data_IF_809241896059
#
_entry.id   IF_809241896059
#
_cell.length_a   1.000
_cell.length_b   1.000
_cell.length_c   1.000
_cell.angle_alpha   90.00
_cell.angle_beta   90.00
_cell.angle_gamma   90.00
#
_symmetry.space_group_name_H-M   'P 1'
#
loop_
_entity.id
_entity.type
_entity.pdbx_description
1 polymer ?
#
# COMPACT_ATOMS: atom_id res chain seq x y z
N UNK A 1 39.91 30.02 40.29
CA UNK A 1 39.34 31.35 39.63
C UNK A 1 38.49 30.95 38.39
N UNK A 2 37.18 30.83 38.29
CA UNK A 2 36.41 31.09 37.45
C UNK A 2 36.76 30.66 35.68
N UNK A 3 36.08 30.14 34.57
CA UNK A 3 34.64 30.11 34.78
C UNK A 3 33.97 29.17 33.10
N UNK A 4 32.86 28.99 33.37
CA UNK A 4 31.40 28.56 32.91
C UNK A 4 32.01 28.76 30.83
N UNK A 5 32.05 27.74 30.28
CA UNK A 5 30.72 27.63 29.16
C UNK A 5 31.68 28.30 28.10
N UNK A 6 30.66 27.63 26.84
CA UNK A 6 30.50 27.91 25.46
C UNK A 6 32.18 27.52 24.22
N UNK A 7 31.18 26.54 23.42
CA UNK A 7 30.82 26.81 21.72
C UNK A 7 30.43 25.60 21.05
N UNK A 8 29.36 25.32 20.97
CA UNK A 8 28.57 24.51 20.28
C UNK A 8 29.43 25.18 18.47
N UNK A 9 29.31 24.34 17.64
CA UNK A 9 28.72 24.71 16.23
C UNK A 9 29.18 23.14 15.55
N UNK A 10 28.58 22.61 15.13
CA UNK A 10 28.70 22.32 13.32
C UNK A 10 29.63 20.88 13.43
N UNK A 11 28.18 19.69 13.07
CA UNK A 11 28.27 18.68 12.09
C UNK A 11 27.22 18.68 11.70
N UNK A 12 26.03 19.30 11.18
CA UNK A 12 25.25 18.58 9.96
C UNK A 12 25.37 19.07 8.58
N UNK A 13 24.91 17.96 7.90
CA UNK A 13 24.63 18.11 6.49
C UNK A 13 26.19 17.54 5.65
N UNK A 14 26.33 16.88 5.55
CA UNK A 14 26.10 15.77 4.18
C UNK A 14 26.91 14.42 3.89
N UNK A 15 25.61 13.30 4.20
CA UNK A 15 26.12 12.19 3.24
C UNK A 15 23.96 11.45 3.75
N UNK A 16 23.38 11.52 3.07
CA UNK A 16 22.16 10.67 3.45
C UNK A 16 21.06 11.06 2.36
N UNK A 17 21.17 10.81 0.97
CA UNK A 17 20.84 11.67 0.19
C UNK A 17 19.63 10.25 -0.65
N UNK A 18 20.10 8.94 -0.25
CA UNK A 18 19.54 7.95 -1.37
C UNK A 18 19.09 6.95 -0.70
N UNK A 19 18.62 7.01 0.89
CA UNK A 19 17.45 6.29 1.49
C UNK A 19 16.46 7.05 1.76
N UNK A 20 15.54 6.84 0.66
CA UNK A 20 14.03 7.21 0.90
C UNK A 20 13.23 6.23 2.36
N UNK A 21 12.98 6.57 3.51
CA UNK A 21 12.75 5.60 4.99
C UNK A 21 11.68 4.81 4.70
N UNK A 22 11.83 3.45 5.36
CA UNK A 22 11.44 2.47 5.55
C UNK A 22 9.68 2.81 5.53
N UNK A 23 8.23 1.82 5.54
CA UNK A 23 7.12 2.49 6.25
C UNK A 23 7.66 2.64 8.23
N UNK A 24 8.15 1.41 8.72
CA UNK A 24 8.85 1.78 9.81
C UNK A 24 9.35 2.77 10.37
N UNK A 25 10.44 3.54 9.47
CA UNK A 25 11.25 4.53 9.80
C UNK A 25 10.64 5.70 9.57
N UNK A 26 9.59 5.94 8.85
CA UNK A 26 8.86 7.27 8.58
C UNK A 26 7.60 7.12 9.82
N UNK A 27 7.13 6.34 10.15
CA UNK A 27 6.09 5.91 11.23
C UNK A 27 6.80 6.13 12.59
N UNK A 28 8.19 5.99 13.11
CA UNK A 28 9.16 5.72 14.07
C UNK A 28 9.24 7.62 13.72
N UNK A 29 9.79 8.07 12.76
CA UNK A 29 10.08 9.35 12.61
C UNK A 29 8.95 10.30 13.16
N UNK A 30 7.75 10.04 12.24
CA UNK A 30 6.33 10.58 13.17
C UNK A 30 6.16 10.62 14.36
N UNK A 31 6.39 9.54 15.11
CA UNK A 31 6.22 9.27 16.53
C UNK A 31 6.75 9.69 17.44
N UNK A 32 7.78 10.10 17.12
CA UNK A 32 9.28 11.09 17.77
C UNK A 32 8.92 12.11 17.32
N UNK A 33 8.18 13.41 16.35
CA UNK A 33 7.79 14.25 16.25
C UNK A 33 6.79 15.14 16.43
N UNK A 34 5.63 13.86 16.61
CA UNK A 34 4.38 14.01 16.63
C UNK A 34 4.03 14.81 18.58
N UNK A 35 3.44 15.95 18.64
CA UNK A 35 2.56 16.59 19.78
C UNK A 35 1.88 15.50 20.00
N UNK A 36 1.49 15.58 21.81
CA UNK A 36 0.92 14.75 22.33
C UNK A 36 -0.42 14.36 21.92
N UNK A 37 -1.32 15.62 21.26
CA UNK A 37 -2.39 15.27 20.62
C UNK A 37 -2.45 14.67 19.54
N UNK A 38 -1.40 13.99 19.32
CA UNK A 38 -1.25 13.02 17.92
C UNK A 38 -1.04 13.87 16.26
N UNK A 39 -1.60 13.33 15.48
CA UNK A 39 -1.56 13.58 13.58
C UNK A 39 -2.63 13.52 13.35
N UNK A 40 -3.15 13.54 13.08
CA UNK A 40 -4.30 13.72 11.34
C UNK A 40 -4.11 12.77 10.67
N UNK A 41 -4.54 12.01 10.08
CA UNK A 41 -4.28 10.27 8.93
C UNK A 41 -4.28 11.43 7.97
N UNK A 42 -4.38 12.81 7.62
CA UNK A 42 -3.94 13.62 6.67
C UNK A 42 -2.47 14.10 6.59
N UNK A 43 -1.87 14.60 7.75
CA UNK A 43 -0.56 14.84 8.28
C UNK A 43 0.05 13.43 8.04
N UNK A 44 -0.52 12.58 8.62
CA UNK A 44 -0.01 11.08 7.93
C UNK A 44 0.38 10.38 6.95
N UNK A 45 -0.49 10.63 6.14
CA UNK A 45 -0.76 10.53 4.77
C UNK A 45 0.26 11.29 3.90
N UNK A 46 0.49 12.84 4.15
CA UNK A 46 1.10 13.94 3.71
C UNK A 46 2.62 12.69 3.65
N UNK A 47 2.87 12.73 4.96
CA UNK A 47 4.60 12.53 5.59
C UNK A 47 4.98 10.75 4.52
N UNK A 48 3.74 9.65 4.64
CA UNK A 48 4.18 8.87 3.95
C UNK A 48 4.37 9.13 2.64
N UNK A 49 4.30 9.91 2.11
CA UNK A 49 4.36 10.70 0.45
C UNK A 49 3.74 9.66 -0.67
N UNK A 50 4.65 8.88 -1.34
CA UNK A 50 4.19 7.88 -2.38
C UNK A 50 3.71 6.54 -1.60
N UNK A 51 4.49 6.23 -0.61
CA UNK A 51 4.27 4.99 0.59
C UNK A 51 2.44 5.17 0.71
N UNK A 52 1.95 6.05 0.45
CA UNK A 52 0.79 6.84 1.10
C UNK A 52 -0.29 5.79 0.08
N UNK A 53 -0.26 5.54 -1.23
CA UNK A 53 -1.07 4.51 -1.51
C UNK A 53 -1.07 3.01 -1.50
N UNK A 54 0.17 2.72 -1.16
CA UNK A 54 0.57 1.32 -0.89
C UNK A 54 -0.11 1.10 0.19
N UNK A 55 -0.12 2.09 1.11
CA UNK A 55 -0.66 1.69 2.77
C UNK A 55 -2.15 1.74 2.85
N UNK A 56 -2.94 2.66 1.93
CA UNK A 56 -4.02 2.55 2.03
C UNK A 56 -4.92 1.51 1.49
N UNK A 57 -4.24 0.86 0.16
CA UNK A 57 -4.46 0.04 -0.35
C UNK A 57 -4.53 -1.25 0.09
N UNK A 58 -2.84 -1.25 0.94
CA UNK A 58 -2.81 -3.00 1.56
C UNK A 58 -4.20 -3.04 2.99
N UNK A 59 -4.09 -1.84 3.50
CA UNK A 59 -5.29 -1.57 4.76
C UNK A 59 -6.71 -2.33 4.36
N UNK A 60 -6.97 -1.95 3.03
CA UNK A 60 -8.48 -2.36 2.57
C UNK A 60 -8.38 -3.35 1.80
N UNK A 61 -7.12 -3.84 1.27
CA UNK A 61 -6.94 -5.55 0.70
C UNK A 61 -6.90 -6.58 2.12
N UNK A 62 -6.45 -6.00 3.23
CA UNK A 62 -6.59 -7.33 3.90
C UNK A 62 -7.92 -7.74 4.52
N UNK A 63 -9.18 -7.03 4.54
CA UNK A 63 -10.59 -7.61 4.48
C UNK A 63 -10.59 -8.79 3.87
N UNK A 64 -10.03 -8.57 2.22
CA UNK A 64 -10.55 -8.96 0.98
C UNK A 64 -9.66 -10.56 1.18
N UNK A 65 -8.11 -10.67 2.40
CA UNK A 65 -7.57 -11.88 2.19
C UNK A 65 -8.26 -13.36 2.90
N UNK A 66 -9.15 -12.46 4.03
CA UNK A 66 -10.11 -13.44 4.41
C UNK A 66 -10.83 -14.88 3.78
N UNK A 67 -10.46 -16.01 3.72
CA UNK A 67 -11.62 -16.63 2.80
C UNK A 67 -12.59 -16.74 3.72
N UNK A 68 -14.12 -17.11 2.57
CA UNK A 68 -15.62 -17.15 2.65
C UNK A 68 -15.61 -15.98 3.68
N UNK A 69 -15.23 -14.73 3.26
CA UNK A 69 -15.85 -13.41 3.81
C UNK A 69 -16.33 -12.87 2.30
N UNK A 70 -17.79 -13.34 2.57
CA UNK A 70 -19.15 -12.89 1.76
C UNK A 70 -19.43 -11.03 1.67
N UNK A 71 -19.77 -10.30 0.88
CA UNK A 71 -20.44 -9.23 0.89
C UNK A 71 -18.75 -8.20 1.15
N UNK A 72 -18.39 -8.18 2.42
CA UNK A 72 -17.02 -7.11 2.73
C UNK A 72 -16.10 -7.42 1.25
N UNK A 73 -15.89 -8.05 0.88
CA UNK A 73 -14.61 -8.07 -0.76
C UNK A 73 -15.00 -7.30 -1.52
N UNK A 74 -16.30 -7.40 -2.03
CA UNK A 74 -16.76 -6.10 -2.84
C UNK A 74 -17.21 -4.69 -2.38
N UNK A 75 -17.81 -4.36 -0.71
CA UNK A 75 -17.80 -2.75 -0.77
C UNK A 75 -16.28 -2.74 -0.56
N UNK A 76 -15.16 -2.87 0.00
CA UNK A 76 -14.39 -2.49 0.12
C UNK A 76 -13.48 -2.22 -1.53
N UNK A 77 -14.05 -3.53 -2.31
CA UNK A 77 -12.73 -3.47 -3.85
C UNK A 77 -13.69 -1.70 -4.32
N UNK A 78 -14.70 -1.01 -3.89
CA UNK A 78 -14.83 0.04 -4.52
C UNK A 78 -13.79 1.32 -3.79
N UNK A 79 -13.50 1.63 -2.78
CA UNK A 79 -12.88 2.72 -2.59
C UNK A 79 -11.24 1.87 -2.61
N UNK A 80 -10.90 1.37 -2.59
CA UNK A 80 -9.95 0.09 -3.63
C UNK A 80 -9.49 1.19 -4.86
N UNK A 81 -10.85 -0.15 -5.78
CA UNK A 81 -10.40 0.70 -7.23
C UNK A 81 -10.49 2.22 -7.04
N UNK A 82 -10.96 3.17 -6.54
CA UNK A 82 -10.99 4.32 -6.26
C UNK A 82 -9.65 5.12 -6.46
N UNK A 83 -9.18 4.34 -4.79
CA UNK A 83 -7.48 4.80 -5.07
C UNK A 83 -6.78 4.05 -6.65
N UNK A 84 -6.76 3.31 -6.50
CA UNK A 84 -6.12 2.92 -7.75
C UNK A 84 -5.92 4.13 -8.79
N UNK A 85 -7.42 3.89 -9.07
CA UNK A 85 -7.86 5.38 -10.40
C UNK A 85 -7.37 6.31 -10.30
N UNK A 86 -7.15 6.76 -9.00
CA UNK A 86 -6.23 7.95 -8.41
C UNK A 86 -4.91 7.60 -8.54
N UNK A 87 -4.80 6.61 -8.65
CA UNK A 87 -2.62 6.21 -9.01
C UNK A 87 -2.68 6.17 -10.50
N UNK A 88 -3.20 5.95 -11.13
CA UNK A 88 -3.61 5.82 -13.00
C UNK A 88 -3.51 7.56 -13.57
N UNK A 89 -4.65 8.14 -12.73
CA UNK A 89 -4.67 10.00 -12.42
C UNK A 89 -2.82 10.49 -13.03
N UNK A 90 -2.19 9.96 -12.11
CA UNK A 90 -0.69 10.20 -11.10
C UNK A 90 -0.73 11.56 -10.04
N UNK A 91 -1.90 11.29 -9.02
CA UNK A 91 -1.47 11.98 -8.15
C UNK A 91 -0.54 11.53 -7.27
N UNK A 92 0.09 11.90 -6.18
CA UNK A 92 0.98 11.50 -5.42
C UNK A 92 0.78 11.08 -4.17
N UNK A 93 -0.50 11.13 -3.94
CA UNK A 93 -1.09 10.55 -2.60
C UNK A 93 -2.79 10.14 -3.17
N UNK A 94 -2.82 8.90 -1.95
CA UNK A 94 -4.33 8.97 -2.52
C UNK A 94 -5.40 10.33 -1.64
N UNK A 95 -5.90 10.79 -2.27
CA UNK A 95 -7.66 11.04 -1.67
C UNK A 95 -8.27 10.77 -0.43
N UNK A 96 -8.04 11.73 0.68
CA UNK A 96 -8.75 11.20 2.37
C UNK A 96 -10.02 11.79 2.16
N UNK A 97 -11.56 11.14 2.29
CA UNK A 97 -12.67 12.02 2.42
C UNK A 97 -12.84 12.56 3.86
N UNK A 98 -12.98 14.13 3.88
CA UNK A 98 -12.56 14.93 5.11
C UNK A 98 -13.06 14.56 6.45
N UNK A 99 -14.04 13.35 6.68
CA UNK A 99 -14.35 12.81 7.70
C UNK A 99 -12.68 11.76 8.15
N UNK A 100 -12.20 11.08 7.14
CA UNK A 100 -10.87 10.69 7.83
C UNK A 100 -9.65 11.68 7.47
N UNK A 101 -9.56 12.59 7.00
CA UNK A 101 -8.59 13.25 6.93
C UNK A 101 -8.50 13.82 8.17
N UNK A 102 -9.44 14.61 9.29
CA UNK A 102 -9.71 15.06 10.26
C UNK A 102 -8.97 13.86 11.48
N UNK A 103 -9.37 12.74 11.21
CA UNK A 103 -9.42 11.89 12.27
C UNK A 103 -7.71 11.73 12.60
N UNK A 104 -7.47 11.91 13.95
CA UNK A 104 -6.24 12.12 15.17
C UNK A 104 -5.90 10.91 15.14
N UNK A 105 -4.91 10.82 15.41
CA UNK A 105 -4.01 9.25 15.66
C UNK A 105 -3.30 9.48 16.81
N UNK A 106 -3.68 9.10 18.28
CA UNK A 106 -3.10 9.50 19.51
C UNK A 106 -1.72 9.05 19.20
N UNK A 107 -0.71 9.91 19.39
CA UNK A 107 1.08 9.56 20.11
C UNK A 107 1.08 8.15 20.18
N UNK A 108 0.23 7.42 21.18
CA UNK A 108 0.50 6.46 21.74
C UNK A 108 0.36 5.49 20.68
N UNK A 109 -1.01 5.59 19.87
CA UNK A 109 -1.18 4.94 18.50
C UNK A 109 0.09 4.75 17.99
N UNK A 110 0.07 5.87 17.49
CA UNK A 110 1.34 5.93 16.83
C UNK A 110 2.91 5.11 17.38
N UNK A 111 3.20 4.95 18.31
CA UNK A 111 4.50 4.52 19.48
C UNK A 111 3.96 2.53 18.98
N UNK A 112 2.56 2.41 19.73
CA UNK A 112 2.45 1.18 19.60
C UNK A 112 2.15 0.91 17.83
N UNK A 113 1.96 1.32 16.88
CA UNK A 113 1.80 0.94 15.41
C UNK A 113 3.43 1.03 14.78
N UNK A 114 4.23 1.85 15.51
CA UNK A 114 5.70 1.07 14.95
C UNK A 114 6.13 0.41 15.63
N UNK A 115 6.26 0.05 17.23
CA UNK A 115 6.48 -0.74 17.89
C UNK A 115 6.19 -2.09 17.18
N UNK A 116 4.74 -1.82 17.19
CA UNK A 116 4.30 -3.57 16.34
C UNK A 116 4.80 -3.62 15.31
N UNK A 117 4.68 -2.56 14.23
CA UNK A 117 5.30 -2.78 12.89
C UNK A 117 7.04 -2.96 12.62
N UNK A 118 7.66 -2.86 13.75
CA UNK A 118 9.23 -3.37 13.78
C UNK A 118 9.20 -4.97 13.92
N UNK A 119 8.27 -4.95 14.97
CA UNK A 119 7.81 -6.61 15.10
C UNK A 119 8.00 -7.49 14.18
N UNK A 120 6.97 -7.50 13.35
CA UNK A 120 6.43 -7.89 12.65
C UNK A 120 7.14 -8.08 11.20
N UNK A 121 7.52 -6.42 10.86
CA UNK A 121 8.59 -6.24 9.40
C UNK A 121 9.54 -5.88 9.67
N UNK A 122 10.40 -5.65 10.65
CA UNK A 122 11.77 -5.39 10.84
C UNK A 122 12.47 -6.70 9.86
N UNK A 123 11.81 -7.78 10.16
CA UNK A 123 12.72 -8.69 9.56
C UNK A 123 13.01 -8.47 8.22
N UNK A 124 11.54 -7.43 6.86
CA UNK A 124 11.45 -7.56 6.15
C UNK A 124 12.20 -6.38 5.76
N UNK A 125 12.31 -5.52 6.78
CA UNK A 125 13.43 -4.28 6.51
C UNK A 125 14.61 -4.52 5.52
N UNK A 126 15.38 -5.76 6.83
CA UNK A 126 17.22 -6.37 6.27
C UNK A 126 16.81 -6.92 5.00
N UNK A 127 15.92 -7.29 4.37
CA UNK A 127 15.68 -8.34 3.38
C UNK A 127 15.39 -7.10 1.87
N UNK A 128 14.74 -5.69 2.46
CA UNK A 128 14.30 -4.96 1.21
C UNK A 128 15.12 -4.15 1.27
N UNK A 129 16.79 -4.45 0.57
CA UNK A 129 17.58 -3.91 0.06
C UNK A 129 16.56 -3.43 -1.01
N UNK A 130 16.80 -1.57 -2.05
CA UNK A 130 16.27 -1.16 -2.60
C UNK A 130 16.77 -1.57 -3.73
N UNK A 131 16.84 -2.91 -4.74
CA UNK A 131 16.83 -3.32 -6.13
C UNK A 131 15.97 -3.16 -6.88
N UNK A 132 14.69 -2.59 -6.84
CA UNK A 132 14.41 -2.15 -8.27
C UNK A 132 13.20 -0.59 -7.73
N UNK A 133 14.44 0.23 -7.68
CA UNK A 133 13.53 1.49 -7.57
C UNK A 133 13.00 2.06 -8.69
N UNK A 134 13.77 1.09 -9.70
CA UNK A 134 12.57 1.54 -10.89
C UNK A 134 11.27 1.58 -11.21
N UNK A 135 11.04 0.61 -10.40
CA UNK A 135 9.10 -0.13 -10.31
C UNK A 135 8.72 1.41 -9.51
N UNK A 136 9.40 2.24 -8.98
CA UNK A 136 8.53 3.12 -8.43
C UNK A 136 9.02 4.81 -9.26
N UNK A 137 9.21 4.09 -10.34
CA UNK A 137 8.93 5.41 -11.75
C UNK A 137 7.94 5.69 -11.63
N UNK A 138 7.11 7.42 -11.15
CA UNK A 138 5.63 7.71 -11.61
C UNK A 138 4.95 7.23 -12.74
N UNK A 139 5.68 6.98 -13.59
CA UNK A 139 5.10 6.28 -15.44
C UNK A 139 4.51 4.69 -14.48
N UNK A 140 5.46 4.33 -14.26
CA UNK A 140 5.36 2.68 -13.80
C UNK A 140 4.43 2.10 -12.32
N UNK A 141 4.28 4.12 -11.70
CA UNK A 141 3.07 3.29 -10.67
C UNK A 141 1.68 3.82 -11.15
N UNK A 142 1.66 4.49 -12.63
CA UNK A 142 0.25 4.54 -13.03
C UNK A 142 0.02 3.05 -13.90
N UNK A 143 0.67 2.46 -14.28
CA UNK A 143 0.64 0.71 -14.96
C UNK A 143 0.18 0.16 -13.93
N UNK A 144 0.91 0.35 -12.46
CA UNK A 144 0.84 -0.98 -11.58
C UNK A 144 -0.89 -0.34 -11.46
N UNK A 145 -1.17 0.83 -11.26
CA UNK A 145 -2.45 1.66 -11.01
C UNK A 145 -4.03 0.65 -11.85
N UNK A 146 -3.32 0.96 -13.22
CA UNK A 146 -4.02 0.53 -13.65
C UNK A 146 -4.36 -1.02 -13.67
N UNK A 147 -3.28 -1.80 -13.63
CA UNK A 147 -3.62 -2.99 -12.76
C UNK A 147 -4.13 -3.83 -11.78
N UNK A 148 -3.62 -3.13 -10.80
CA UNK A 148 -4.80 -3.06 -9.32
C UNK A 148 -5.88 -2.85 -9.61
N UNK A 149 -6.47 -1.74 -10.26
CA UNK A 149 -8.29 -1.85 -10.97
C UNK A 149 -8.37 -2.79 -11.43
N UNK A 150 -7.97 -3.25 -12.15
CA UNK A 150 -8.37 -4.71 -12.90
C UNK A 150 -8.71 -5.41 -11.75
N UNK A 151 -8.04 -5.50 -10.74
CA UNK A 151 -7.94 -6.89 -9.89
C UNK A 151 -8.85 -5.93 -8.87
N UNK A 152 -9.03 -5.35 -8.57
CA UNK A 152 -10.11 -4.58 -7.87
C UNK A 152 -11.49 -4.35 -8.51
N UNK A 153 -11.59 -4.86 -9.78
CA UNK A 153 -13.14 -4.90 -10.59
C UNK A 153 -13.67 -6.16 -10.72
N UNK A 154 -12.14 -7.45 -10.64
CA UNK A 154 -12.72 -8.39 -10.53
C UNK A 154 -13.04 -8.94 -9.32
N UNK A 155 -12.85 -8.43 -8.07
CA UNK A 155 -13.35 -9.05 -6.69
C UNK A 155 -14.64 -8.54 -6.64
N UNK A 156 -15.22 -7.28 -7.33
CA UNK A 156 -16.12 -6.85 -7.94
C UNK A 156 -17.14 -7.80 -7.98
N UNK A 157 -16.73 -8.88 -9.20
CA UNK A 157 -17.27 -9.40 -9.82
C UNK A 157 -17.58 -11.02 -8.68
N UNK A 158 -19.43 -10.95 -8.37
CA UNK A 158 -19.83 -11.58 -7.23
C UNK A 158 -19.80 -12.95 -7.88
N UNK A 159 -18.13 -13.60 -7.61
CA UNK A 159 -18.05 -14.97 -7.93
C UNK A 159 -17.99 -15.27 -6.60
N UNK A 160 -18.77 -16.72 -6.45
CA UNK A 160 -18.24 -16.91 -5.12
C UNK A 160 -16.83 -17.99 -5.26
N UNK A 161 -15.83 -18.08 -4.02
CA UNK A 161 -14.38 -18.55 -4.04
C UNK A 161 -13.58 -17.91 -4.26
N UNK A 162 -13.73 -17.35 -5.21
CA UNK A 162 -12.50 -16.74 -6.28
C UNK A 162 -11.86 -15.44 -6.05
N UNK A 163 -12.50 -14.32 -4.75
CA UNK A 163 -12.28 -13.14 -4.57
C UNK A 163 -10.65 -12.87 -3.91
N UNK A 164 -10.72 -14.13 -2.71
CA UNK A 164 -9.44 -14.24 -2.38
C UNK A 164 -7.84 -14.22 -2.80
N UNK A 165 -8.18 -14.63 -3.88
CA UNK A 165 -6.78 -14.55 -5.01
C UNK A 165 -6.43 -12.94 -5.13
N UNK A 166 -7.13 -12.52 -6.18
CA UNK A 166 -7.14 -11.13 -6.25
C UNK A 166 -7.16 -10.02 -5.07
N UNK A 167 -7.83 -10.30 -4.04
CA UNK A 167 -7.22 -9.96 -2.94
C UNK A 167 -6.20 -9.85 -2.65
N UNK A 168 -5.49 -11.27 -2.38
CA UNK A 168 -4.28 -11.47 -1.52
C UNK A 168 -3.32 -10.91 -2.78
N UNK A 169 -3.44 -10.95 -3.94
CA UNK A 169 -2.53 -10.16 -5.03
C UNK A 169 -2.22 -8.72 -5.11
N UNK A 170 -3.60 -8.07 -4.87
CA UNK A 170 -3.75 -6.35 -4.30
C UNK A 170 -3.19 -5.75 -2.82
N UNK A 171 -2.99 -7.38 -1.84
CA UNK A 171 -2.70 -7.13 -0.98
C UNK A 171 -0.84 -7.27 -0.83
N UNK A 172 -0.49 -8.43 -1.82
CA UNK A 172 1.02 -8.28 -1.84
C UNK A 172 1.11 -7.37 -2.83
N UNK A 173 0.83 -6.60 -3.49
CA UNK A 173 1.75 -5.57 -4.62
C UNK A 173 1.51 -4.45 -3.64
N UNK A 174 0.22 -4.08 -3.03
CA UNK A 174 0.13 -3.07 -1.99
C UNK A 174 1.59 -2.90 -1.03
N UNK A 175 1.59 -4.04 -0.58
CA UNK A 175 2.31 -4.27 0.67
C UNK A 175 4.12 -3.77 0.02
N UNK A 176 4.06 -4.38 -1.27
CA UNK A 176 5.22 -3.95 -2.06
C UNK A 176 5.50 -2.53 -1.91
N UNK A 177 4.59 -1.73 -2.55
CA UNK A 177 4.82 -0.94 -2.93
C UNK A 177 4.84 0.47 -1.53
N UNK A 178 4.26 0.00 -0.24
CA UNK A 178 4.69 0.12 0.97
C UNK A 178 6.27 0.48 1.41
N UNK A 179 6.85 -0.72 1.28
CA UNK A 179 7.94 -1.06 1.59
C UNK A 179 9.14 -1.18 0.62
N UNK A 180 8.68 -0.67 -0.80
CA UNK A 180 9.35 -0.64 -1.57
C UNK A 180 10.17 -1.61 -2.34
N UNK A 181 9.53 -2.45 -1.66
CA UNK A 181 9.95 -3.76 -2.33
C UNK A 181 9.42 -4.04 -3.98
N UNK A 182 10.58 -4.24 -4.83
CA UNK A 182 10.05 -4.13 -6.22
C UNK A 182 9.98 -5.80 -6.50
N UNK A 183 10.04 -6.88 -5.95
CA UNK A 183 10.11 -8.02 -5.65
C UNK A 183 8.64 -8.84 -5.35
N UNK A 184 8.01 -8.18 -4.19
CA UNK A 184 7.05 -8.31 -3.79
C UNK A 184 5.64 -7.71 -4.47
N UNK A 185 6.20 -6.27 -4.96
CA UNK A 185 5.26 -6.12 -6.16
C UNK A 185 5.30 -6.91 -7.66
N UNK A 186 6.26 -7.08 -8.03
CA UNK A 186 6.38 -8.07 -9.45
C UNK A 186 5.41 -9.27 -8.85
N UNK A 187 6.22 -9.96 -7.62
CA UNK A 187 5.07 -11.02 -7.28
C UNK A 187 3.38 -11.24 -7.38
N UNK A 188 3.08 -10.26 -6.76
CA UNK A 188 1.56 -9.91 -6.46
C UNK A 188 0.74 -9.26 -8.05
N UNK A 189 1.76 -8.93 -8.81
CA UNK A 189 1.15 -8.24 -10.41
C UNK A 189 1.53 -9.98 -11.25
N UNK A 190 2.24 -10.76 -11.05
CA UNK A 190 2.28 -12.09 -11.89
C UNK A 190 1.05 -12.92 -11.05
N UNK A 191 0.59 -12.52 -9.80
CA UNK A 191 -0.11 -13.74 -9.27
C UNK A 191 -1.13 -13.28 -9.83
N UNK A 192 -1.79 -11.99 -9.38
CA UNK A 192 -3.08 -11.52 -10.09
C UNK A 192 -3.17 -11.53 -11.35
N UNK A 193 -2.34 -10.97 -12.48
CA UNK A 193 -2.35 -11.13 -14.06
C UNK A 193 -2.39 -12.54 -14.29
N UNK A 194 -1.77 -13.70 -13.79
CA UNK A 194 -2.72 -15.00 -13.79
C UNK A 194 -3.67 -15.32 -12.92
N UNK A 195 -4.19 -15.15 -12.40
CA UNK A 195 -5.98 -15.11 -11.76
C UNK A 195 -6.58 -14.25 -12.60
N UNK A 196 -6.41 -13.20 -13.23
CA UNK A 196 -7.52 -12.31 -14.38
C UNK A 196 -7.45 -13.43 -15.35
N UNK A 197 -6.14 -13.70 -16.37
CA UNK A 197 -6.51 -14.49 -17.21
C UNK A 197 -6.67 -15.96 -16.74
N UNK A 198 -6.86 -16.91 -16.31
CA UNK A 198 -7.64 -17.82 -16.11
C UNK A 198 -9.20 -17.40 -15.99
N UNK A 199 -9.78 -16.35 -14.82
CA UNK A 199 -11.08 -16.05 -14.69
C UNK A 199 -11.28 -15.67 -16.33
N UNK A 200 -10.33 -15.04 -17.44
CA UNK A 200 -11.36 -14.76 -18.84
C UNK A 200 -11.11 -15.88 -19.45
N UNK A 201 -10.56 -16.47 -19.20
CA UNK A 201 -10.33 -18.58 -20.13
C UNK A 201 -11.36 -18.92 -19.62
N UNK A 202 -12.07 -18.99 -18.62
CA UNK A 202 -13.06 -19.85 -17.77
C UNK A 202 -14.16 -19.18 -18.31
N UNK A 203 -14.27 -17.99 -17.87
CA UNK A 203 -15.46 -16.77 -18.53
C UNK A 203 -16.09 -17.05 -19.65
N UNK A 204 -15.36 -17.19 -20.76
CA UNK A 204 -15.25 -17.18 -22.09
C UNK A 204 -15.71 -18.29 -22.45
N UNK A 205 -15.15 -19.66 -21.67
CA UNK A 205 -15.69 -21.01 -21.95
C UNK A 205 -17.06 -21.33 -21.78
N UNK A 206 -17.26 -20.79 -21.01
CA UNK A 206 -18.63 -21.03 -20.10
C UNK A 206 -19.56 -19.93 -21.43
N UNK A 207 -19.22 -18.85 -21.40
CA UNK A 207 -19.75 -18.13 -22.68
C UNK A 207 -20.25 -18.54 -23.77
N UNK A 208 -19.38 -19.56 -24.24
CA UNK A 208 -19.05 -20.27 -25.38
C UNK A 208 -20.11 -21.74 -25.24
N UNK A 209 -19.75 -22.18 -23.96
CA UNK A 209 -20.77 -23.66 -24.41
C UNK A 209 -22.65 -22.97 -23.82
N UNK A 210 -22.42 -22.18 -23.03
CA UNK A 210 -24.30 -21.29 -22.85
C UNK A 210 -24.83 -20.85 -24.16
N UNK A 211 -23.68 -20.52 -25.70
CA UNK A 211 -24.50 -20.11 -26.13
C UNK A 211 -24.06 -20.72 -27.69
N UNK A 212 -23.92 -22.23 -27.06
CA UNK A 212 -24.01 -23.75 -28.22
C UNK A 212 -23.20 -22.96 -29.50
N UNK A 213 -21.67 -22.76 -28.94
CA UNK A 213 -20.84 -22.69 -30.04
C UNK A 213 -19.92 -23.90 -29.99
N UNK A 214 -19.88 -24.62 -29.65
CA UNK A 214 -18.96 -25.62 -29.11
C UNK A 214 -19.44 -26.25 -30.43
N UNK A 215 -18.74 -26.48 -31.63
CA UNK A 215 -18.33 -27.04 -32.68
C UNK A 215 -17.10 -28.43 -32.17
#
# INVERSE_FOLDING_TARGET
MTNLASDTTSNTTTEDTLHKPSLIEAIEKLAEEAPQEGISLKELTHALGDQAFGAALFILALPCCIPFLYGVPQIVSLPMAAIAAQMVMGRKQPWLPSKFAERKISKEGLEKTAKGGRKYFGWVEKLSRPRLTFLTSSKLERVIGLVLMVFCLSILTPLPSTNTVPGFAVAMVSFGMLERDGLLTTGGLILGSAWIAILLTVGTAGIKLLLGLGG
#
